data_IF_108859906380
#
_entry.id   IF_108859906380
#
_cell.length_a   1.000
_cell.length_b   1.000
_cell.length_c   1.000
_cell.angle_alpha   90.00
_cell.angle_beta   90.00
_cell.angle_gamma   90.00
#
_symmetry.space_group_name_H-M   'P 1'
#
loop_
_entity.id
_entity.type
_entity.pdbx_description
1 polymer ?
#
# COMPACT_ATOMS: atom_id res chain seq x y z
N UNK A 1 -16.88 -21.83 -5.61
CA UNK A 1 -16.77 -20.80 -5.58
C UNK A 1 -15.96 -20.58 -5.25
N UNK A 2 -15.73 -20.38 -4.02
CA UNK A 2 -14.98 -19.40 -3.51
C UNK A 2 -13.57 -20.50 -2.98
N UNK A 3 -12.72 -20.10 -3.43
CA UNK A 3 -11.61 -21.02 -3.33
C UNK A 3 -10.53 -20.29 -3.16
N UNK A 4 -10.76 -20.30 -1.80
CA UNK A 4 -9.54 -19.09 -1.29
C UNK A 4 -8.49 -19.22 -1.10
N UNK A 5 -7.37 -19.14 -1.91
CA UNK A 5 -5.88 -19.62 -1.56
C UNK A 5 -5.21 -18.86 -1.10
N UNK A 6 -4.50 -19.44 -0.01
CA UNK A 6 -3.64 -18.26 1.09
C UNK A 6 -2.56 -17.00 0.53
N UNK A 7 -2.35 -18.29 -0.89
CA UNK A 7 -1.48 -17.24 -1.81
C UNK A 7 -2.17 -16.02 -2.18
N UNK A 8 -3.50 -16.04 -2.89
CA UNK A 8 -4.18 -15.08 -3.17
C UNK A 8 -4.29 -13.82 -1.96
N UNK A 9 -4.43 -14.63 -0.89
CA UNK A 9 -4.90 -13.37 0.28
C UNK A 9 -3.52 -12.76 0.78
N UNK A 10 -2.28 -13.57 0.22
CA UNK A 10 -0.84 -12.76 0.75
C UNK A 10 -0.45 -11.92 -0.25
N UNK A 11 -1.01 -12.23 -1.19
CA UNK A 11 -0.58 -11.00 -2.65
C UNK A 11 -1.76 -10.18 -2.56
N UNK A 12 -2.46 -10.30 -2.21
CA UNK A 12 -3.66 -8.92 -2.13
C UNK A 12 -3.06 -7.72 -0.63
N UNK A 13 -2.53 -8.77 -0.01
CA UNK A 13 -2.30 -7.82 1.39
C UNK A 13 -0.83 -7.11 1.04
N UNK A 14 -0.27 -7.76 0.35
CA UNK A 14 0.92 -7.55 0.14
C UNK A 14 0.72 -6.24 -0.97
N UNK A 15 -0.04 -6.31 -1.66
CA UNK A 15 -0.65 -5.29 -2.78
C UNK A 15 -1.18 -3.90 -1.94
N UNK A 16 -1.79 -4.06 -1.15
CA UNK A 16 -2.68 -3.33 -0.32
C UNK A 16 -1.41 -2.46 0.25
N UNK A 17 -0.32 -3.01 1.12
CA UNK A 17 0.66 -2.66 1.65
C UNK A 17 1.53 -2.02 0.73
N UNK A 18 1.66 -2.20 -0.25
CA UNK A 18 2.44 -1.37 -1.21
C UNK A 18 1.76 -0.34 -1.76
N UNK A 19 0.67 -0.43 -2.13
CA UNK A 19 -0.11 0.80 -2.39
C UNK A 19 -0.45 2.05 -1.01
N UNK A 20 -0.94 1.52 0.05
CA UNK A 20 -0.28 2.40 0.41
C UNK A 20 0.84 3.24 1.36
N UNK A 21 2.04 2.28 1.23
CA UNK A 21 3.26 2.91 1.38
C UNK A 21 3.40 3.94 0.49
N UNK A 22 3.73 3.46 -1.20
CA UNK A 22 3.25 4.22 -2.23
C UNK A 22 2.69 5.85 -1.83
N UNK A 23 1.42 5.34 -1.53
CA UNK A 23 0.19 6.73 -1.12
C UNK A 23 1.07 7.32 0.12
N UNK A 24 1.16 6.82 0.64
CA UNK A 24 1.56 7.48 2.06
C UNK A 24 3.03 8.39 1.94
N UNK A 25 3.81 7.51 0.81
CA UNK A 25 4.90 8.77 0.67
C UNK A 25 4.59 9.96 -0.01
N UNK A 26 3.97 9.77 -1.12
CA UNK A 26 3.53 10.81 -2.38
C UNK A 26 2.62 11.45 -1.31
N UNK A 27 2.09 11.06 -0.47
CA UNK A 27 1.24 12.31 0.16
C UNK A 27 2.01 13.57 1.10
N UNK A 28 3.07 12.66 1.90
CA UNK A 28 4.07 13.11 2.69
C UNK A 28 5.20 14.28 2.07
N UNK A 29 5.17 13.03 1.06
CA UNK A 29 6.23 14.27 0.13
C UNK A 29 5.38 15.52 -0.76
N UNK A 30 4.65 15.45 -0.80
CA UNK A 30 3.92 16.92 -1.48
C UNK A 30 3.47 17.45 0.05
N UNK A 31 3.01 16.97 0.92
CA UNK A 31 3.09 18.12 1.71
C UNK A 31 3.96 18.44 2.78
N UNK A 32 5.33 18.22 2.28
CA UNK A 32 6.38 18.62 3.12
C UNK A 32 7.06 19.28 2.90
N UNK A 33 6.30 20.16 2.57
CA UNK A 33 7.28 21.44 1.30
C UNK A 33 8.02 21.86 2.73
N UNK A 34 7.86 22.24 3.63
CA UNK A 34 8.68 23.14 4.67
C UNK A 34 9.26 22.23 5.04
N UNK A 35 10.01 21.75 5.69
CA UNK A 35 10.65 21.25 6.29
C UNK A 35 11.50 22.02 6.89
N UNK A 36 11.72 21.97 7.29
CA UNK A 36 12.73 23.04 7.68
C UNK A 36 13.54 22.38 8.37
#
# INVERSE_FOLDING_TARGET
MLSLNPWDILWTIVNLLVLYAIFRKFFVSAGHEYHS
#
